data_IF_289357283457
#
_entry.id   IF_289357283457
#
_cell.length_a   1.000
_cell.length_b   1.000
_cell.length_c   1.000
_cell.angle_alpha   90.00
_cell.angle_beta   90.00
_cell.angle_gamma   90.00
#
_symmetry.space_group_name_H-M   'P 1'
#
loop_
_entity.id
_entity.type
_entity.pdbx_description
1 polymer ?
#
# COMPACT_ATOMS: atom_id res chain seq x y z
N UNK A 1 6.49 44.07 56.34
CA UNK A 1 7.27 43.05 56.77
C UNK A 1 6.52 42.18 57.27
N UNK A 2 6.72 40.80 57.11
CA UNK A 2 5.85 39.80 57.46
C UNK A 2 4.69 39.25 56.89
N UNK A 3 5.05 37.97 56.07
CA UNK A 3 4.37 37.15 55.90
C UNK A 3 3.53 35.79 56.77
N UNK A 4 2.14 35.50 56.08
CA UNK A 4 1.61 34.51 56.53
C UNK A 4 0.74 33.95 55.76
N UNK A 5 1.58 32.86 55.04
CA UNK A 5 0.38 32.00 54.24
C UNK A 5 -0.47 30.70 55.02
N UNK A 6 -1.59 30.02 55.68
CA UNK A 6 -1.70 29.10 55.38
C UNK A 6 -3.19 28.44 54.94
N UNK A 7 -3.28 27.51 53.96
CA UNK A 7 -4.13 26.43 53.84
C UNK A 7 -5.51 25.97 53.25
N UNK A 8 -5.58 25.79 52.17
CA UNK A 8 -6.21 24.51 51.62
C UNK A 8 -7.73 24.05 51.87
N UNK A 9 -7.99 22.96 51.11
CA UNK A 9 -9.18 22.44 50.86
C UNK A 9 -10.46 23.49 50.91
N UNK A 10 -11.70 23.60 49.99
CA UNK A 10 -12.37 22.59 48.58
C UNK A 10 -13.18 23.11 48.52
N UNK A 11 -14.20 22.84 47.24
CA UNK A 11 -14.98 22.03 47.04
C UNK A 11 -15.71 22.64 45.67
N UNK A 12 -16.23 21.79 44.08
CA UNK A 12 -17.14 21.66 43.77
C UNK A 12 -17.56 22.87 43.07
N UNK A 13 -18.00 23.21 41.67
CA UNK A 13 -18.60 23.15 40.76
C UNK A 13 -18.64 23.96 39.54
N UNK A 14 -17.93 23.86 38.88
CA UNK A 14 -18.69 24.09 37.08
C UNK A 14 -17.94 23.00 36.11
N UNK A 15 -18.65 21.53 36.81
CA UNK A 15 -18.77 20.86 35.42
C UNK A 15 -19.98 21.81 34.44
N UNK A 16 -19.76 22.30 33.32
CA UNK A 16 -20.12 23.19 32.64
C UNK A 16 -19.75 22.68 31.04
N UNK A 17 -20.27 21.49 30.87
CA UNK A 17 -20.65 21.70 29.00
C UNK A 17 -19.51 21.78 28.12
N UNK A 18 -18.87 20.82 27.58
CA UNK A 18 -17.99 20.62 26.87
C UNK A 18 -18.01 19.11 26.04
N UNK A 19 -19.13 18.90 26.06
CA UNK A 19 -19.68 17.50 25.38
C UNK A 19 -20.21 17.86 24.15
N UNK A 20 -20.03 18.76 23.38
CA UNK A 20 -20.26 18.75 21.74
C UNK A 20 -18.95 19.11 20.91
N UNK A 21 -18.74 18.65 20.02
CA UNK A 21 -17.41 18.44 19.17
C UNK A 21 -16.30 17.81 19.47
N UNK A 22 -15.89 16.31 19.98
CA UNK A 22 -15.00 15.89 19.38
C UNK A 22 -15.72 15.45 17.99
N UNK A 23 -15.02 16.53 17.21
CA UNK A 23 -15.23 16.11 15.96
C UNK A 23 -13.80 14.79 15.59
N UNK A 24 -14.61 13.86 15.18
CA UNK A 24 -13.75 12.39 14.52
C UNK A 24 -12.93 13.62 13.79
N UNK A 25 -11.58 13.42 14.19
CA UNK A 25 -10.28 13.78 13.29
C UNK A 25 -10.24 12.98 11.64
N UNK A 26 -10.68 13.71 10.92
CA UNK A 26 -10.81 13.23 9.24
C UNK A 26 -9.92 12.52 9.48
N UNK A 27 -10.27 11.19 8.93
CA UNK A 27 -9.69 9.84 8.74
C UNK A 27 -8.80 10.27 7.12
N UNK A 28 -7.33 10.53 7.64
CA UNK A 28 -6.54 10.52 6.52
C UNK A 28 -5.83 9.99 5.80
N UNK A 29 -6.55 9.81 4.56
CA UNK A 29 -6.13 8.66 4.06
C UNK A 29 -4.32 8.94 3.28
N UNK A 30 -3.81 7.82 3.58
CA UNK A 30 -2.28 7.63 3.54
C UNK A 30 -1.95 6.88 2.67
N UNK A 31 -0.93 7.30 1.47
CA UNK A 31 -0.54 6.59 0.86
C UNK A 31 0.43 5.48 1.12
N UNK A 32 -0.60 3.61 0.32
CA UNK A 32 0.20 3.02 1.67
C UNK A 32 0.65 2.69 0.07
N UNK A 33 2.25 2.13 0.21
CA UNK A 33 2.72 1.23 -0.87
C UNK A 33 2.60 -0.38 -1.08
N UNK A 34 2.34 -0.65 -1.77
CA UNK A 34 1.89 -2.16 -2.48
C UNK A 34 3.31 -2.50 -3.48
N UNK A 35 3.56 -3.26 -2.71
CA UNK A 35 4.72 -4.54 -3.87
C UNK A 35 3.91 -5.66 -4.35
N UNK A 36 3.89 -5.64 -5.16
CA UNK A 36 3.78 -7.05 -5.91
C UNK A 36 4.72 -7.86 -6.41
N UNK A 37 5.07 -9.23 -5.93
CA UNK A 37 6.20 -9.87 -6.56
C UNK A 37 5.39 -11.09 -7.28
N UNK A 38 5.89 -11.25 -8.38
CA UNK A 38 5.07 -12.10 -9.34
C UNK A 38 6.15 -13.34 -9.67
N UNK A 39 6.34 -14.29 -9.14
CA UNK A 39 7.08 -15.77 -10.16
C UNK A 39 6.69 -16.03 -11.74
N UNK A 40 7.62 -16.23 -12.34
CA UNK A 40 7.62 -16.22 -13.81
C UNK A 40 8.59 -17.41 -14.20
N UNK A 41 9.35 -18.35 -13.15
CA UNK A 41 9.48 -19.47 -13.34
C UNK A 41 8.95 -20.63 -13.70
N UNK A 42 9.93 -21.26 -14.23
CA UNK A 42 9.11 -22.45 -15.91
C UNK A 42 7.75 -23.43 -14.97
N UNK A 43 7.90 -23.41 -13.66
CA UNK A 43 6.96 -24.53 -12.93
C UNK A 43 6.26 -23.70 -12.58
N UNK A 44 5.73 -22.48 -13.30
CA UNK A 44 4.34 -21.86 -13.14
C UNK A 44 3.64 -22.37 -14.55
N UNK A 45 4.31 -22.10 -15.94
CA UNK A 45 3.63 -22.28 -16.99
C UNK A 45 3.59 -21.56 -17.66
N UNK A 46 3.24 -21.43 -18.65
CA UNK A 46 2.13 -20.45 -19.59
C UNK A 46 1.00 -19.87 -18.99
N UNK A 47 0.24 -20.87 -18.95
CA UNK A 47 -1.00 -20.90 -18.57
C UNK A 47 -1.57 -20.70 -16.92
N UNK A 48 -0.10 -20.79 -15.77
CA UNK A 48 -0.67 -20.14 -14.66
C UNK A 48 0.12 -18.60 -14.65
N UNK A 49 0.61 -18.48 -15.66
CA UNK A 49 1.22 -16.85 -15.60
C UNK A 49 0.09 -16.01 -16.26
N UNK A 50 -0.40 -16.60 -17.30
CA UNK A 50 -1.80 -15.89 -17.62
C UNK A 50 -2.65 -15.45 -16.38
N UNK A 51 -3.20 -16.51 -15.78
CA UNK A 51 -4.13 -16.63 -14.74
C UNK A 51 -3.14 -15.67 -13.59
N UNK A 52 -2.15 -15.70 -13.28
CA UNK A 52 -1.97 -14.44 -12.27
C UNK A 52 -1.51 -13.08 -12.75
N UNK A 53 -1.00 -12.58 -13.21
CA UNK A 53 -1.24 -11.44 -14.40
C UNK A 53 -2.79 -10.62 -14.72
N UNK A 54 -3.45 -11.43 -14.87
CA UNK A 54 -4.91 -11.16 -15.10
C UNK A 54 -5.80 -11.41 -13.75
N UNK A 55 -5.24 -12.21 -12.76
CA UNK A 55 -5.67 -12.00 -11.85
C UNK A 55 -5.02 -10.87 -11.17
N UNK A 56 -3.49 -10.16 -10.90
CA UNK A 56 -3.31 -8.97 -10.24
C UNK A 56 -4.06 -7.68 -10.99
N UNK A 57 -4.14 -7.53 -12.35
CA UNK A 57 -4.98 -6.61 -13.18
C UNK A 57 -6.06 -6.32 -12.50
N UNK A 58 -7.24 -7.53 -12.46
CA UNK A 58 -8.59 -7.19 -11.70
C UNK A 58 -8.47 -6.81 -10.23
N UNK A 59 -7.50 -6.96 -9.87
CA UNK A 59 -7.39 -6.77 -8.43
C UNK A 59 -7.31 -5.25 -8.05
N UNK A 60 -6.73 -4.51 -9.27
CA UNK A 60 -6.56 -3.21 -9.12
C UNK A 60 -7.46 -2.41 -9.08
N UNK A 61 -8.64 -2.94 -9.49
CA UNK A 61 -9.96 -2.65 -9.29
C UNK A 61 -10.37 -1.84 -8.28
N UNK A 62 -10.27 -3.20 -6.82
CA UNK A 62 -10.43 -3.13 -5.69
C UNK A 62 -9.47 -1.94 -5.12
N UNK A 63 -8.45 -1.68 -5.68
CA UNK A 63 -7.73 -0.49 -4.81
C UNK A 63 -8.64 0.64 -4.71
N UNK A 64 -9.28 0.97 -5.92
CA UNK A 64 -10.25 2.56 -5.83
C UNK A 64 -11.29 2.56 -4.76
N UNK A 65 -12.03 1.21 -3.89
CA UNK A 65 -12.67 1.25 -3.19
C UNK A 65 -12.62 1.85 -1.86
N UNK A 66 -11.62 1.86 -1.73
CA UNK A 66 -11.33 2.12 -0.06
C UNK A 66 -11.14 3.94 -0.40
N UNK A 67 -10.56 4.31 1.18
CA UNK A 67 -10.41 5.68 1.64
C UNK A 67 -8.93 5.71 0.86
N UNK A 68 -8.10 4.63 1.46
CA UNK A 68 -6.62 5.01 1.25
C UNK A 68 -5.97 5.33 -0.19
N UNK A 69 -5.04 5.40 -0.27
CA UNK A 69 -4.12 6.36 -1.83
C UNK A 69 -3.14 4.68 -1.81
N UNK A 70 -3.21 4.06 -2.95
CA UNK A 70 -2.68 3.12 -3.15
C UNK A 70 -1.20 3.51 -4.16
N UNK A 71 -0.02 3.19 -4.03
CA UNK A 71 1.03 3.29 -4.58
C UNK A 71 1.66 2.34 -4.67
N UNK A 72 1.73 1.31 -6.36
CA UNK A 72 1.52 0.32 -6.72
C UNK A 72 2.67 0.07 -7.31
N UNK A 73 3.69 -1.15 -6.86
CA UNK A 73 4.81 -1.62 -7.40
C UNK A 73 4.55 -3.24 -7.64
N UNK A 74 5.34 -3.45 -9.06
CA UNK A 74 5.01 -4.72 -9.86
C UNK A 74 6.30 -5.25 -10.19
N UNK A 75 6.79 -6.32 -9.38
CA UNK A 75 8.03 -6.91 -10.48
C UNK A 75 7.73 -8.54 -10.57
N UNK A 76 8.57 -9.09 -11.63
CA UNK A 76 8.33 -10.55 -11.57
C UNK A 76 10.00 -10.81 -11.56
N UNK A 77 9.72 -12.32 -11.41
CA UNK A 77 11.42 -12.89 -11.61
C UNK A 77 10.80 -14.52 -12.51
N UNK A 78 12.47 -14.64 -12.63
CA UNK A 78 12.50 -15.86 -12.68
C UNK A 78 13.84 -16.61 -12.28
N UNK A 79 15.15 -16.48 -13.37
CA UNK A 79 16.83 -16.08 -13.06
C UNK A 79 16.70 -15.24 -12.42
N UNK A 80 16.52 -13.54 -13.52
CA UNK A 80 16.46 -12.89 -12.96
C UNK A 80 15.19 -11.83 -12.82
N UNK A 81 15.52 -10.95 -11.58
CA UNK A 81 13.88 -9.97 -11.33
C UNK A 81 14.03 -8.65 -12.37
N UNK A 82 12.92 -8.26 -12.71
CA UNK A 82 12.47 -7.20 -13.77
C UNK A 82 11.63 -6.21 -13.20
N UNK A 83 11.72 -4.80 -13.00
CA UNK A 83 10.17 -4.26 -12.71
C UNK A 83 9.06 -4.39 -13.83
N UNK A 84 8.16 -4.84 -13.79
CA UNK A 84 6.87 -4.63 -14.93
C UNK A 84 6.06 -3.27 -14.65
N UNK A 85 6.01 -2.61 -13.17
CA UNK A 85 5.45 -1.39 -13.00
C UNK A 85 6.24 -0.47 -11.84
N UNK A 86 6.40 0.57 -12.35
CA UNK A 86 7.69 0.83 -11.54
C UNK A 86 7.01 1.59 -10.27
N UNK A 87 6.94 2.21 -9.32
CA UNK A 87 6.06 2.65 -8.39
C UNK A 87 4.97 3.83 -9.15
N UNK A 88 3.71 3.21 -8.65
CA UNK A 88 2.81 4.35 -9.42
C UNK A 88 1.90 4.38 -8.32
N UNK A 89 1.36 5.33 -8.45
CA UNK A 89 -0.25 6.02 -7.78
C UNK A 89 -1.26 5.77 -8.31
N UNK A 90 -2.34 4.92 -8.28
CA UNK A 90 -3.26 4.21 -8.92
C UNK A 90 -4.19 5.04 -8.63
N UNK A 91 -4.67 5.66 -10.03
CA UNK A 91 -6.42 6.66 -9.94
C UNK A 91 -7.16 5.77 -11.06
N UNK A 92 -8.55 6.73 -10.81
CA UNK A 92 -9.39 6.21 -11.82
C UNK A 92 -9.03 6.40 -13.39
N UNK A 93 -7.73 7.60 -13.25
CA UNK A 93 -7.13 8.22 -14.84
C UNK A 93 -5.96 7.34 -15.38
N UNK A 94 -5.54 6.48 -14.56
CA UNK A 94 -4.55 5.10 -15.03
C UNK A 94 -4.67 3.80 -15.39
N UNK A 95 -5.80 3.74 -14.00
CA UNK A 95 -6.17 2.16 -13.91
C UNK A 95 -5.94 1.14 -15.30
N UNK A 96 -6.57 1.83 -16.55
CA UNK A 96 -6.26 1.04 -17.76
C UNK A 96 -5.32 0.89 -17.63
N UNK A 97 -4.28 1.88 -17.77
CA UNK A 97 -2.47 1.92 -18.30
C UNK A 97 -1.92 0.48 -17.61
N UNK A 98 -2.35 0.80 -16.10
CA UNK A 98 -1.69 0.33 -14.75
C UNK A 98 -1.87 -1.36 -15.40
N UNK A 99 -3.23 -1.42 -15.67
CA UNK A 99 -3.73 -3.12 -15.71
C UNK A 99 -3.06 -3.41 -17.31
N UNK A 100 -3.37 -2.82 -18.35
CA UNK A 100 -2.47 -3.07 -19.77
C UNK A 100 -1.09 -3.07 -19.31
N UNK A 101 -0.26 -2.87 -18.34
CA UNK A 101 1.37 -2.74 -18.54
C UNK A 101 1.44 -4.34 -17.38
N UNK A 102 0.57 -4.78 -16.52
CA UNK A 102 0.91 -5.60 -15.78
C UNK A 102 0.43 -6.59 -16.53
N UNK A 103 -0.86 -6.87 -17.44
CA UNK A 103 -1.19 -7.74 -18.49
C UNK A 103 -0.36 -8.35 -19.62
N UNK A 104 0.33 -7.03 -19.87
CA UNK A 104 1.19 -7.49 -20.95
C UNK A 104 2.98 -7.68 -20.33
N UNK A 105 3.01 -7.89 -18.97
CA UNK A 105 4.02 -8.43 -18.71
C UNK A 105 4.47 -10.08 -19.66
N UNK A 106 5.70 -10.49 -19.96
CA UNK A 106 6.33 -11.04 -20.45
C UNK A 106 6.98 -12.47 -19.53
N UNK A 107 6.00 -13.92 -20.39
CA UNK A 107 6.84 -15.24 -19.48
C UNK A 107 8.66 -14.92 -19.66
N UNK A 108 8.79 -15.34 -18.25
CA UNK A 108 10.28 -15.67 -18.67
C UNK A 108 10.85 -16.68 -18.51
N UNK A 109 10.01 -17.88 -18.25
CA UNK A 109 9.90 -19.75 -18.39
C UNK A 109 11.56 -19.98 -17.83
N UNK A 110 12.13 -19.42 -16.69
CA UNK A 110 13.14 -19.81 -16.28
C UNK A 110 13.41 -20.84 -15.01
N UNK A 111 14.37 -20.45 -14.30
CA UNK A 111 14.91 -21.52 -13.00
C UNK A 111 13.87 -20.21 -11.87
N UNK A 112 13.69 -20.67 -10.80
CA UNK A 112 13.24 -19.60 -9.50
C UNK A 112 14.43 -19.36 -8.24
N UNK A 113 14.12 -17.96 -8.95
CA UNK A 113 15.31 -16.84 -8.16
C UNK A 113 14.70 -15.70 -7.31
N UNK A 114 13.66 -16.41 -6.60
CA UNK A 114 12.84 -15.34 -5.66
C UNK A 114 13.68 -14.57 -4.50
N UNK A 115 15.32 -14.69 -4.62
CA UNK A 115 16.09 -13.70 -3.69
C UNK A 115 16.61 -12.43 -4.64
N UNK A 116 16.24 -12.39 -5.81
CA UNK A 116 16.79 -11.09 -7.14
C UNK A 116 14.87 -10.32 -7.03
N UNK A 117 14.40 -11.03 -6.86
CA UNK A 117 13.33 -10.05 -6.89
C UNK A 117 12.83 -9.68 -5.44
N UNK A 118 13.15 -9.97 -4.23
CA UNK A 118 13.10 -9.39 -2.96
C UNK A 118 14.54 -8.32 -2.90
N UNK A 119 15.05 -8.51 -3.53
CA UNK A 119 16.57 -7.76 -3.64
C UNK A 119 15.92 -6.51 -4.53
N UNK A 120 15.52 -6.76 -5.70
CA UNK A 120 14.78 -5.72 -6.48
C UNK A 120 13.84 -5.03 -5.79
N UNK A 121 12.39 -5.65 -5.47
CA UNK A 121 11.27 -4.90 -4.71
C UNK A 121 12.01 -3.77 -3.59
N UNK A 122 13.02 -4.07 -2.69
CA UNK A 122 13.84 -3.02 -1.78
C UNK A 122 14.02 -2.16 -2.37
N UNK A 123 14.33 -2.25 -3.47
CA UNK A 123 14.96 -0.98 -4.01
C UNK A 123 14.04 0.29 -4.33
N UNK A 124 12.44 -0.81 -4.91
CA UNK A 124 11.45 0.29 -5.04
C UNK A 124 10.60 0.89 -4.27
N UNK A 125 10.68 0.04 -3.29
CA UNK A 125 9.86 0.59 -2.18
C UNK A 125 10.80 1.53 -1.20
N UNK A 126 10.13 3.16 -0.71
CA UNK A 126 11.13 3.80 -0.25
C UNK A 126 10.77 3.80 1.36
#
# INVERSE_FOLDING_TARGET
MKVIRKHVLSLAAACAVGLGALGAAPAQAEIVQLGFILDSSGSIGSGGWGIMKNGLANAMDVLLTGADTYEVTVVSFSDVAQTVLAPTIVSAGNLASVKSTITGASFLNDWTNYDAAFTLMKTQLM
#
